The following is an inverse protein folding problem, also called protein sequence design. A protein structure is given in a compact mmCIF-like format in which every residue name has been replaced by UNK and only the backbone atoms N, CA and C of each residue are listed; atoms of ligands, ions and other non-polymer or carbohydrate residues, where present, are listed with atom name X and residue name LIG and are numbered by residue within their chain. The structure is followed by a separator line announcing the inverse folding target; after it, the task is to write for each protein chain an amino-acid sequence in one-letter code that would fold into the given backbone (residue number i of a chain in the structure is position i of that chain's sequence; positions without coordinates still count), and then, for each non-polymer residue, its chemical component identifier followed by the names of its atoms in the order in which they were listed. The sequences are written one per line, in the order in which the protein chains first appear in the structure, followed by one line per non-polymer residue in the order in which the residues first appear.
data_IF_707759843770
#
_entry.id   IF_707759843770
#
_cell.length_a   1.000
_cell.length_b   1.000
_cell.length_c   1.000
_cell.angle_alpha   90.00
_cell.angle_beta   90.00
_cell.angle_gamma   90.00
#
_symmetry.space_group_name_H-M   'P 1'
#
loop_
_entity.id
_entity.type
_entity.pdbx_description
1 polymer ?
#
# COMPACT_ATOMS: atom_id res chain seq x y z
N UNK A 1 31.81 -20.35 -0.90
CA UNK A 1 30.95 -19.88 -1.43
C UNK A 1 30.27 -18.74 -0.56
N UNK A 2 30.11 -17.87 -1.78
CA UNK A 2 29.70 -16.08 -0.92
C UNK A 2 28.29 -16.24 -1.36
N UNK A 3 27.58 -16.14 -0.39
CA UNK A 3 25.54 -15.96 0.06
C UNK A 3 25.59 -14.61 -0.71
N UNK A 4 24.37 -14.48 -1.44
CA UNK A 4 23.78 -13.25 -1.80
C UNK A 4 23.31 -12.52 -0.88
N UNK A 5 23.87 -10.76 -0.80
CA UNK A 5 23.20 -10.24 0.47
C UNK A 5 22.95 -8.95 -0.09
N UNK A 6 22.09 -8.35 -0.21
CA UNK A 6 21.13 -6.90 -0.67
C UNK A 6 21.49 -6.38 0.37
N UNK A 7 22.04 -5.31 0.12
CA UNK A 7 22.56 -4.18 1.01
C UNK A 7 21.30 -3.09 1.12
N UNK A 8 20.75 -3.45 0.90
CA UNK A 8 19.14 -2.52 1.34
C UNK A 8 17.75 -3.62 2.28
N UNK A 9 18.28 -4.53 2.43
CA UNK A 9 17.30 -5.57 3.13
C UNK A 9 16.35 -5.21 4.47
N UNK A 10 18.15 -4.18 4.94
CA UNK A 10 17.14 -3.62 6.14
C UNK A 10 16.18 -2.91 6.29
N UNK A 11 16.81 -1.85 4.82
CA UNK A 11 15.38 -0.90 4.95
C UNK A 11 14.23 -1.23 3.86
N UNK A 12 14.21 -2.27 3.24
CA UNK A 12 13.16 -2.43 2.99
C UNK A 12 11.88 -3.62 3.73
N UNK A 13 13.00 -4.03 4.76
CA UNK A 13 12.55 -4.86 6.15
C UNK A 13 11.38 -3.65 7.11
N UNK A 14 12.26 -2.57 7.15
CA UNK A 14 11.46 -1.15 7.79
C UNK A 14 10.16 -0.62 6.70
N UNK A 15 10.72 -0.24 5.63
CA UNK A 15 9.61 0.24 4.70
C UNK A 15 8.16 -0.79 4.92
N UNK A 16 8.22 -1.84 4.85
CA UNK A 16 7.48 -2.96 4.37
C UNK A 16 6.53 -3.20 6.07
N UNK A 17 7.13 -2.46 7.01
CA UNK A 17 6.59 -2.63 8.14
C UNK A 17 6.25 -1.32 8.45
N UNK A 18 6.68 -0.09 7.71
CA UNK A 18 6.02 1.02 7.74
C UNK A 18 4.57 0.91 6.70
N UNK A 19 4.41 0.27 5.70
CA UNK A 19 3.45 -0.34 4.71
C UNK A 19 2.35 -0.86 5.34
N UNK A 20 2.52 -1.49 6.48
CA UNK A 20 1.35 -2.08 7.43
C UNK A 20 0.75 -1.19 8.20
N UNK A 21 1.54 -0.53 9.11
CA UNK A 21 1.17 0.93 9.41
C UNK A 21 0.49 1.50 8.91
N UNK A 22 0.77 2.01 7.57
CA UNK A 22 0.02 2.94 6.72
C UNK A 22 -1.60 2.29 6.44
N UNK A 23 -1.34 0.89 5.95
CA UNK A 23 -3.06 0.01 5.73
C UNK A 23 -3.30 -0.21 6.97
N UNK A 24 -2.95 -0.14 8.40
CA UNK A 24 -4.05 0.17 9.36
C UNK A 24 -4.43 1.29 9.78
N UNK A 25 -3.76 2.48 9.76
CA UNK A 25 -3.70 4.12 9.12
C UNK A 25 -5.09 4.12 8.34
N UNK A 26 -5.04 3.73 7.51
CA UNK A 26 -5.90 4.00 6.37
C UNK A 26 -7.48 3.17 7.33
N UNK A 27 -7.28 1.94 7.34
CA UNK A 27 -8.39 1.15 7.73
C UNK A 27 -8.88 2.24 8.98
N UNK A 28 -8.52 2.47 9.83
CA UNK A 28 -8.68 3.57 10.87
C UNK A 28 -9.75 4.62 10.37
N UNK A 29 -9.00 5.53 9.40
CA UNK A 29 -9.37 6.78 8.80
C UNK A 29 -10.66 6.66 8.30
N UNK A 30 -10.77 5.45 7.18
CA UNK A 30 -11.74 5.09 7.19
C UNK A 30 -13.00 4.61 7.20
N UNK A 31 -12.95 3.94 9.09
CA UNK A 31 -13.93 4.07 9.70
C UNK A 31 -14.10 5.14 10.33
N UNK A 32 -13.39 6.35 10.56
CA UNK A 32 -14.08 7.34 10.53
C UNK A 32 -14.39 7.65 10.29
N UNK A 33 -14.43 7.62 9.13
CA UNK A 33 -15.12 8.36 7.77
C UNK A 33 -16.54 7.74 7.70
N UNK A 34 -16.75 6.94 7.58
CA UNK A 34 -18.24 5.94 7.50
C UNK A 34 -18.50 6.18 8.98
N UNK A 35 -18.14 6.28 10.13
CA UNK A 35 -18.82 6.71 11.52
C UNK A 35 -19.33 8.04 10.94
N UNK A 36 -18.63 9.06 10.77
CA UNK A 36 -18.97 10.39 10.29
C UNK A 36 -20.00 10.69 9.33
N UNK A 37 -20.04 10.12 8.27
CA UNK A 37 -21.31 9.80 6.94
C UNK A 37 -22.37 9.60 7.84
N UNK A 38 -22.31 8.35 8.57
CA UNK A 38 -23.25 7.89 9.17
C UNK A 38 -24.37 8.80 10.31
N UNK A 39 -23.39 9.38 10.80
CA UNK A 39 -23.92 10.90 11.60
C UNK A 39 -24.64 11.69 10.79
N UNK A 40 -23.91 12.19 10.00
CA UNK A 40 -24.82 13.15 8.75
C UNK A 40 -25.84 12.80 8.22
N UNK A 41 -25.75 11.52 7.93
CA UNK A 41 -27.28 10.88 7.06
C UNK A 41 -28.32 10.33 8.56
N UNK A 42 -28.01 10.22 9.70
CA UNK A 42 -28.81 10.23 10.78
C UNK A 42 -29.73 11.60 11.11
N UNK A 43 -28.60 12.73 10.99
CA UNK A 43 -29.17 13.97 11.48
C UNK A 43 -30.25 14.67 10.06
N UNK A 44 -29.78 13.74 8.96
CA UNK A 44 -30.76 14.08 7.95
C UNK A 44 -32.29 13.42 7.78
N UNK A 45 -31.69 12.31 8.08
CA UNK A 45 -33.28 11.42 8.77
C UNK A 45 -34.45 12.13 9.75
N UNK A 46 -33.58 13.09 11.05
CA UNK A 46 -33.96 13.33 11.81
C UNK A 46 -34.80 14.55 11.16
N UNK A 47 -34.10 15.25 10.40
CA UNK A 47 -34.58 16.57 9.55
C UNK A 47 -36.00 16.28 9.08
N UNK A 48 -36.34 15.27 8.25
CA UNK A 48 -37.08 14.87 7.01
C UNK A 48 -38.25 14.30 8.28
N UNK A 49 -38.12 13.98 9.13
CA UNK A 49 -39.22 13.13 10.00
C UNK A 49 -39.67 14.63 10.70
N UNK A 50 -39.10 15.58 11.41
CA UNK A 50 -39.44 16.95 11.72
C UNK A 50 -40.48 17.89 10.55
N UNK A 51 -39.54 17.74 9.49
CA UNK A 51 -40.24 18.30 8.68
C UNK A 51 -41.93 17.52 8.23
N UNK A 52 -41.82 16.09 7.89
CA UNK A 52 -43.04 15.81 7.51
C UNK A 52 -44.17 15.92 9.24
N UNK A 53 -43.69 15.84 10.34
CA UNK A 53 -44.50 16.27 11.59
C UNK A 53 -44.80 17.57 11.39
N UNK A 54 -44.36 18.60 10.58
CA UNK A 54 -44.65 19.73 10.69
C UNK A 54 -45.69 19.76 9.75
N UNK A 55 -45.32 19.05 8.34
CA UNK A 55 -46.57 19.24 7.36
C UNK A 55 -47.83 19.06 7.76
N UNK A 56 -48.09 17.91 9.07
CA UNK A 56 -49.10 17.35 9.37
C UNK A 56 -49.81 18.04 10.10
N UNK A 57 -49.21 19.15 10.76
CA UNK A 57 -49.25 19.99 11.68
C UNK A 57 -50.41 21.20 11.07
N UNK A 58 -50.11 21.60 10.02
CA UNK A 58 -50.49 23.22 8.97
C UNK A 58 -51.86 22.23 8.96
N UNK A 59 -52.53 23.28 9.48
CA UNK A 59 -53.99 23.95 9.39
C UNK A 59 -54.44 23.35 10.63
N UNK A 60 -54.05 22.88 11.17
CA UNK A 60 -54.23 22.39 12.79
C UNK A 60 -54.50 23.85 13.92
N UNK A 61 -55.06 24.08 14.85
CA UNK A 61 -55.10 25.13 16.02
C UNK A 61 -53.98 24.50 16.44
N UNK A 62 -52.55 25.06 16.16
CA UNK A 62 -51.22 24.69 17.16
C UNK A 62 -51.44 26.36 17.88
N UNK A 63 -50.96 25.90 19.09
CA UNK A 63 -50.26 26.98 19.88
C UNK A 63 -48.75 27.16 19.86
N UNK A 64 -48.84 28.98 19.65
CA UNK A 64 -47.74 29.68 20.16
C UNK A 64 -46.70 28.77 20.33
N UNK A 65 -46.43 28.85 21.28
CA UNK A 65 -45.66 27.98 22.25
C UNK A 65 -45.29 26.25 21.48
N UNK A 66 -45.99 25.67 20.73
CA UNK A 66 -45.71 24.64 20.18
C UNK A 66 -45.02 25.27 18.89
N UNK A 67 -45.30 25.90 18.01
CA UNK A 67 -44.36 26.85 16.72
C UNK A 67 -42.83 27.38 17.17
N UNK A 68 -42.98 27.84 18.22
CA UNK A 68 -41.47 28.03 19.06
C UNK A 68 -40.71 26.67 19.62
N UNK A 69 -41.27 25.82 20.14
CA UNK A 69 -40.34 24.80 19.82
C UNK A 69 -40.05 24.33 18.92
N UNK A 70 -41.00 24.22 17.89
CA UNK A 70 -40.23 23.46 16.53
C UNK A 70 -39.54 24.33 15.93
N UNK A 71 -39.51 25.55 15.67
CA UNK A 71 -38.59 26.45 14.99
C UNK A 71 -37.07 26.09 16.12
N UNK A 72 -37.20 26.23 17.07
CA UNK A 72 -35.58 26.17 18.20
C UNK A 72 -35.46 24.63 17.59
N UNK A 73 -36.22 23.57 17.78
CA UNK A 73 -35.65 22.45 17.44
C UNK A 73 -35.41 22.21 16.13
N UNK A 74 -35.91 23.12 14.82
CA UNK A 74 -35.42 23.38 13.38
C UNK A 74 -34.06 23.48 13.47
N UNK A 75 -33.67 24.97 14.03
CA UNK A 75 -32.73 25.46 14.57
C UNK A 75 -30.87 24.66 14.88
N UNK A 76 -31.67 23.92 16.01
CA UNK A 76 -30.77 22.87 16.50
C UNK A 76 -30.21 22.19 15.70
N UNK A 77 -31.48 21.15 14.92
CA UNK A 77 -30.98 20.36 13.49
C UNK A 77 -29.96 20.62 13.00
N UNK A 78 -30.11 21.70 12.45
CA UNK A 78 -28.94 22.85 11.40
C UNK A 78 -28.00 23.11 11.59
N UNK A 79 -28.04 23.33 12.85
CA UNK A 79 -26.69 23.42 13.96
C UNK A 79 -26.59 21.93 13.79
N UNK A 80 -26.85 21.03 14.19
CA UNK A 80 -25.80 19.46 14.55
C UNK A 80 -25.31 18.91 12.63
N UNK A 81 -26.21 19.45 12.07
CA UNK A 81 -26.45 19.05 10.23
C UNK A 81 -24.76 19.56 10.66
N UNK A 82 -24.53 20.87 9.95
CA UNK A 82 -23.33 21.50 9.81
C UNK A 82 -22.10 20.86 10.18
N UNK A 83 -22.18 20.98 11.34
CA UNK A 83 -21.29 20.48 12.41
C UNK A 83 -21.40 18.67 12.14
N UNK A 84 -22.11 18.24 12.27
CA UNK A 84 -21.42 16.20 11.50
C UNK A 84 -21.14 16.86 9.79
N UNK A 85 -21.44 17.81 9.07
CA UNK A 85 -21.16 17.74 7.86
C UNK A 85 -19.46 18.53 7.55
N UNK A 86 -19.12 18.93 8.78
CA UNK A 86 -17.84 19.48 8.92
C UNK A 86 -16.77 18.41 9.20
N UNK A 87 -17.12 17.72 10.23
CA UNK A 87 -16.69 16.00 10.92
C UNK A 87 -16.41 15.62 9.62
N UNK A 88 -17.46 15.30 8.96
CA UNK A 88 -17.49 14.15 7.55
C UNK A 88 -16.30 14.75 6.52
N UNK A 89 -16.55 16.16 6.12
CA UNK A 89 -15.32 16.60 5.75
C UNK A 89 -13.68 16.57 6.22
N UNK A 90 -13.88 17.03 7.25
CA UNK A 90 -12.35 16.52 8.20
C UNK A 90 -12.01 15.40 7.73
N UNK A 91 -13.13 14.20 8.41
CA UNK A 91 -12.73 12.48 8.35
C UNK A 91 -12.07 12.38 6.80
N UNK A 92 -12.90 12.83 5.68
CA UNK A 92 -12.56 12.52 4.11
C UNK A 92 -11.19 13.08 3.99
N UNK A 93 -10.58 14.14 4.63
CA UNK A 93 -9.23 14.63 3.95
C UNK A 93 -8.73 14.11 5.25
N UNK A 94 -8.51 13.72 6.36
CA UNK A 94 -7.62 12.99 6.68
C UNK A 94 -7.29 11.41 6.05
N UNK A 95 -8.66 10.66 5.86
CA UNK A 95 -8.62 9.36 4.93
C UNK A 95 -8.35 9.81 3.49
N UNK A 96 -8.06 10.67 2.76
CA UNK A 96 -7.62 10.83 1.32
C UNK A 96 -5.80 11.24 2.25
N UNK A 97 -5.81 11.59 2.63
CA UNK A 97 -4.07 11.55 3.53
C UNK A 97 -3.51 10.61 3.76
N UNK A 98 -4.24 9.65 4.14
CA UNK A 98 -3.80 7.80 4.64
C UNK A 98 -3.86 7.52 3.04
N UNK A 99 -4.61 7.29 2.94
CA UNK A 99 -4.29 6.85 1.29
C UNK A 99 -3.36 7.08 0.40
N UNK A 100 -3.22 8.49 0.21
CA UNK A 100 -1.32 8.67 -0.16
C UNK A 100 -0.39 8.38 0.40
N UNK A 101 -0.40 8.35 1.82
CA UNK A 101 1.15 7.64 2.36
C UNK A 101 0.91 6.46 2.46
N UNK A 102 -0.40 5.43 2.41
CA UNK A 102 -0.37 4.12 1.68
C UNK A 102 0.28 3.91 0.32
N UNK A 103 -0.26 4.62 -0.26
CA UNK A 103 0.62 4.87 -1.59
C UNK A 103 1.18 4.64 -2.22
N UNK A 104 1.58 6.01 -1.35
CA UNK A 104 3.88 6.29 -1.49
C UNK A 104 4.47 5.02 -1.03
N UNK A 105 4.43 5.00 0.61
CA UNK A 105 4.72 3.74 1.35
C UNK A 105 5.17 2.42 0.42
N UNK A 106 3.95 1.80 -0.27
CA UNK A 106 3.84 1.12 -1.40
C UNK A 106 4.70 0.73 -2.47
N UNK A 107 4.34 2.29 -3.27
CA UNK A 107 5.54 2.25 -4.22
C UNK A 107 6.78 1.83 -3.86
N UNK A 108 7.35 2.88 -2.69
CA UNK A 108 8.50 2.44 -2.27
C UNK A 108 9.13 0.65 -2.23
N UNK A 109 8.19 0.11 -1.13
CA UNK A 109 8.22 -1.41 -1.17
C UNK A 109 8.14 -1.71 -2.72
N UNK A 110 7.32 -1.62 -3.56
CA UNK A 110 7.62 -2.21 -4.89
C UNK A 110 8.77 -2.10 -5.49
N UNK A 111 9.46 -0.84 -5.27
CA UNK A 111 10.53 -0.27 -5.99
C UNK A 111 12.14 -1.39 -5.29
N UNK A 112 12.19 -0.87 -4.13
CA UNK A 112 13.29 -1.59 -3.60
C UNK A 112 12.85 -3.02 -3.50
N UNK A 113 11.67 -3.96 -3.92
CA UNK A 113 11.63 -5.41 -3.97
C UNK A 113 12.18 -5.39 -5.15
N UNK A 114 11.84 -5.11 -6.27
CA UNK A 114 12.58 -4.92 -7.60
C UNK A 114 13.62 -5.32 -7.83
N UNK A 115 14.44 -4.21 -7.10
CA UNK A 115 15.49 -3.85 -6.96
C UNK A 115 16.32 -4.64 -6.63
N UNK A 116 16.12 -5.93 -5.51
CA UNK A 116 16.48 -6.45 -5.00
C UNK A 116 16.29 -7.84 -5.65
N UNK A 117 15.01 -7.95 -6.78
CA UNK A 117 15.06 -9.04 -7.39
C UNK A 117 16.25 -9.24 -8.80
N UNK A 118 16.38 -7.42 -9.52
CA UNK A 118 17.13 -7.06 -10.19
C UNK A 118 18.68 -7.65 -10.02
N UNK A 119 19.26 -7.19 -8.51
CA UNK A 119 20.22 -7.54 -8.42
C UNK A 119 20.93 -9.19 -7.79
N UNK A 120 19.50 -9.86 -7.51
CA UNK A 120 19.75 -11.38 -7.06
C UNK A 120 19.70 -12.04 -8.79
N UNK A 121 19.32 -11.27 -9.76
CA UNK A 121 19.39 -11.89 -11.03
C UNK A 121 20.99 -11.68 -11.99
N UNK A 122 21.21 -10.12 -11.55
CA UNK A 122 22.79 -9.92 -11.81
C UNK A 122 23.54 -10.83 -11.51
N UNK A 123 23.33 -11.34 -9.81
CA UNK A 123 23.94 -11.95 -9.15
C UNK A 123 24.34 -13.74 -9.55
N UNK A 124 23.33 -13.69 -10.14
CA UNK A 124 23.22 -15.08 -10.52
C UNK A 124 23.48 -15.08 -12.19
N UNK A 125 23.58 -14.58 -12.74
CA UNK A 125 24.34 -14.48 -13.85
C UNK A 125 25.87 -14.43 -13.89
N UNK A 126 26.40 -13.38 -12.92
CA UNK A 126 27.44 -13.09 -12.64
C UNK A 126 28.22 -14.72 -12.41
N UNK A 127 27.51 -15.55 -11.52
CA UNK A 127 27.87 -16.90 -10.46
C UNK A 127 27.64 -18.37 -11.59
N UNK A 128 26.77 -17.57 -12.99
CA UNK A 128 26.52 -19.04 -13.75
C UNK A 128 27.94 -18.47 -15.02
N UNK A 129 28.09 -17.33 -15.45
CA UNK A 129 29.23 -16.99 -15.88
C UNK A 129 30.60 -17.15 -15.56
N UNK A 130 30.87 -17.01 -14.19
CA UNK A 130 32.44 -17.80 -13.50
C UNK A 130 32.45 -19.50 -13.48
N UNK A 131 31.58 -20.00 -13.35
CA UNK A 131 30.93 -21.50 -13.00
C UNK A 131 31.55 -22.08 -14.84
N UNK A 132 31.20 -21.57 -15.73
CA UNK A 132 31.33 -21.50 -17.19
C UNK A 132 32.71 -21.62 -17.43
N UNK A 133 33.06 -20.09 -16.92
CA UNK A 133 34.78 -20.32 -17.50
C UNK A 133 35.62 -21.20 -16.62
N UNK A 134 35.52 -21.57 -15.10
CA UNK A 134 35.92 -22.98 -14.89
C UNK A 134 35.73 -23.90 -15.72
N UNK A 135 34.70 -24.07 -15.85
CA UNK A 135 34.43 -25.72 -16.58
C UNK A 135 35.04 -25.38 -17.91
N UNK A 136 35.25 -24.49 -18.96
CA UNK A 136 35.68 -24.15 -19.97
C UNK A 136 37.35 -24.28 -20.23
N UNK A 137 37.88 -23.88 -18.79
CA UNK A 137 39.42 -23.60 -18.40
C UNK A 137 39.50 -25.33 -18.15
N UNK A 138 38.64 -26.08 -17.41
CA UNK A 138 39.59 -26.99 -17.13
C UNK A 138 39.35 -28.09 -18.52
N UNK A 139 38.11 -27.77 -19.35
CA UNK A 139 37.81 -28.19 -20.56
C UNK A 139 39.74 -28.50 -21.88
N UNK A 140 39.49 -27.51 -21.70
CA UNK A 140 41.08 -26.63 -22.36
C UNK A 140 42.13 -27.43 -21.68
N UNK A 141 42.52 -27.16 -20.40
CA UNK A 141 43.78 -27.97 -19.58
C UNK A 141 43.89 -29.52 -20.39
N UNK A 142 42.80 -29.92 -20.38
CA UNK A 142 42.30 -31.32 -20.15
C UNK A 142 42.41 -31.45 -22.13
N UNK A 143 42.35 -30.77 -22.95
CA UNK A 143 42.14 -31.35 -24.65
C UNK A 143 43.72 -30.95 -24.98
N UNK A 144 44.51 -29.83 -24.15
CA UNK A 144 45.62 -29.38 -24.18
C UNK A 144 46.98 -30.57 -23.55
N UNK A 145 46.42 -31.28 -22.38
CA UNK A 145 47.36 -32.05 -22.30
C UNK A 145 46.80 -33.42 -22.76
N UNK A 146 46.00 -34.14 -23.65
CA UNK A 146 45.83 -35.07 -24.38
C UNK A 146 46.47 -34.93 -25.72
N UNK A 147 46.33 -33.21 -26.07
CA UNK A 147 47.40 -33.36 -27.35
C UNK A 147 48.62 -32.96 -26.95
N UNK A 148 49.63 -32.50 -25.91
CA UNK A 148 50.86 -33.07 -25.29
C UNK A 148 50.92 -34.79 -25.82
N UNK A 149 50.32 -35.35 -25.43
CA UNK A 149 50.56 -37.08 -25.17
C UNK A 149 50.77 -37.52 -26.17
N UNK A 150 49.60 -37.10 -27.13
CA UNK A 150 49.72 -38.00 -28.39
C UNK A 150 50.68 -37.23 -29.18
N UNK A 151 51.38 -36.08 -29.05
CA UNK A 151 52.38 -35.39 -30.05
C UNK A 151 53.52 -36.13 -29.55
N UNK A 152 53.48 -36.51 -28.02
CA UNK A 152 54.45 -37.40 -27.36
C UNK A 152 55.10 -39.16 -28.39
N UNK A 153 53.77 -39.78 -28.19
CA UNK A 153 53.68 -40.92 -28.60
C UNK A 153 54.17 -40.95 -30.16
N UNK A 154 54.08 -39.73 -30.42
CA UNK A 154 53.91 -40.14 -32.54
C UNK A 154 55.09 -39.45 -32.69
N UNK A 155 55.73 -38.87 -31.59
CA UNK A 155 57.34 -38.64 -31.73
C UNK A 155 58.61 -39.83 -31.01
N UNK A 156 57.87 -40.63 -30.35
CA UNK A 156 58.72 -42.00 -30.04
C UNK A 156 58.48 -43.38 -30.87
N UNK A 157 57.29 -42.93 -31.74
CA UNK A 157 57.39 -44.29 -32.61
C UNK A 157 57.90 -43.48 -33.63
N UNK A 158 58.57 -42.76 -34.43
CA UNK A 158 59.49 -41.89 -35.53
C UNK A 158 60.70 -42.11 -35.18
N UNK A 159 61.06 -42.57 -33.85
CA UNK A 159 63.18 -42.27 -33.58
C UNK A 159 63.09 -43.90 -33.21
#
# INVERSE_FOLDING_TARGET
MKRFEFSMDRVLKVKSQLKRIAEAEEARAEQVFIAARTVVDGVKVQQVRVAEALSGKLGQGVSPCQWVNVFELSENLSRQLAAAEQAASAAEAKWKIAQEERKTVAGEVEALTSLRQQKWDAWKREREAKTQEQLDEISLRRWMAAQEDRNEAARNEAA
#
